data_IF_646310893839
#
_entry.id   IF_646310893839
#
_cell.length_a   1.000
_cell.length_b   1.000
_cell.length_c   1.000
_cell.angle_alpha   90.00
_cell.angle_beta   90.00
_cell.angle_gamma   90.00
#
_symmetry.space_group_name_H-M   'P 1'
#
loop_
_entity.id
_entity.type
_entity.pdbx_description
1 polymer ?
#
# COMPACT_ATOMS: atom_id res chain seq x y z
N UNK A 1 87.24 13.70 -43.46
CA UNK A 1 86.64 13.27 -42.31
C UNK A 1 84.74 14.31 -42.33
N UNK A 2 84.17 13.50 -42.14
CA UNK A 2 82.58 14.45 -41.85
C UNK A 2 82.43 15.60 -42.51
N UNK A 3 81.17 15.57 -43.40
CA UNK A 3 79.92 15.04 -43.10
C UNK A 3 79.13 16.62 -43.31
N UNK A 4 77.78 17.00 -43.60
CA UNK A 4 76.80 15.87 -44.11
C UNK A 4 75.91 17.18 -44.85
N UNK A 5 74.91 16.56 -46.01
CA UNK A 5 73.95 17.07 -46.75
C UNK A 5 72.88 17.34 -45.13
N UNK A 6 72.04 18.38 -45.07
CA UNK A 6 70.79 19.02 -44.70
C UNK A 6 70.11 20.01 -45.18
N UNK A 7 68.54 19.60 -46.15
CA UNK A 7 67.61 20.43 -46.48
C UNK A 7 67.29 21.16 -45.16
N UNK A 8 66.99 22.72 -45.29
CA UNK A 8 65.46 22.81 -44.44
C UNK A 8 64.22 22.49 -45.64
N UNK A 9 63.71 21.80 -44.78
CA UNK A 9 62.50 21.45 -45.48
C UNK A 9 61.71 22.71 -45.08
N UNK A 10 60.77 23.26 -45.93
CA UNK A 10 60.05 24.62 -46.08
C UNK A 10 58.23 23.93 -45.39
N UNK A 11 58.20 24.22 -43.80
CA UNK A 11 57.27 23.66 -43.14
C UNK A 11 56.16 24.71 -43.90
N UNK A 12 55.28 23.77 -44.69
CA UNK A 12 53.74 24.24 -44.95
C UNK A 12 53.03 24.47 -44.03
N UNK A 13 52.91 25.82 -43.41
CA UNK A 13 52.10 25.82 -42.15
C UNK A 13 50.52 25.91 -42.75
N UNK A 14 49.71 24.75 -42.17
CA UNK A 14 48.33 24.80 -42.26
C UNK A 14 47.53 26.14 -41.78
N UNK A 15 47.16 26.53 -42.87
CA UNK A 15 46.06 28.15 -42.42
C UNK A 15 45.09 27.91 -41.40
N UNK A 16 45.40 28.53 -40.18
CA UNK A 16 44.49 28.36 -38.85
C UNK A 16 43.00 28.46 -39.27
N UNK A 17 42.80 28.12 -40.35
CA UNK A 17 41.38 28.67 -41.36
C UNK A 17 40.54 27.61 -41.66
N UNK A 18 40.58 26.22 -41.05
CA UNK A 18 39.86 25.26 -41.32
C UNK A 18 39.57 24.69 -40.49
N UNK A 19 38.27 24.52 -39.98
CA UNK A 19 36.78 24.34 -39.39
C UNK A 19 37.18 23.56 -37.72
N UNK A 20 37.13 24.31 -36.96
CA UNK A 20 36.14 23.81 -35.83
C UNK A 20 34.86 25.15 -35.84
N UNK A 21 34.28 24.38 -36.98
CA UNK A 21 32.37 24.71 -36.76
C UNK A 21 32.19 23.51 -35.48
N UNK A 22 32.35 23.96 -34.40
CA UNK A 22 31.89 23.74 -33.36
C UNK A 22 30.43 23.25 -33.44
N UNK A 23 29.98 21.51 -33.46
CA UNK A 23 28.76 21.45 -33.57
C UNK A 23 27.41 21.78 -32.92
N UNK A 24 26.60 22.37 -33.44
CA UNK A 24 25.75 23.30 -32.64
C UNK A 24 25.22 22.46 -31.65
N UNK A 25 25.45 23.09 -30.34
CA UNK A 25 25.27 21.98 -28.76
C UNK A 25 24.03 21.80 -29.17
N UNK A 26 23.17 20.85 -28.74
CA UNK A 26 21.41 20.62 -28.51
C UNK A 26 21.12 22.08 -28.65
N UNK A 27 20.23 22.16 -29.03
CA UNK A 27 19.05 23.13 -29.33
C UNK A 27 17.97 23.35 -27.50
N UNK A 28 18.08 24.48 -27.22
CA UNK A 28 17.62 24.79 -25.73
C UNK A 28 16.23 23.54 -25.69
N UNK A 29 15.62 23.68 -26.44
CA UNK A 29 14.96 22.30 -26.13
C UNK A 29 14.87 20.56 -25.98
N UNK A 30 16.44 20.63 -27.39
CA UNK A 30 16.70 19.32 -26.66
C UNK A 30 17.58 19.10 -25.61
N UNK A 31 18.42 20.58 -24.93
CA UNK A 31 19.27 20.04 -24.02
C UNK A 31 17.72 20.14 -22.73
N UNK A 32 16.45 20.56 -22.35
CA UNK A 32 15.61 20.82 -21.75
C UNK A 32 15.20 19.20 -21.95
N UNK A 33 14.81 18.93 -22.98
CA UNK A 33 14.22 17.61 -22.77
C UNK A 33 15.21 16.53 -22.42
N UNK A 34 16.35 16.31 -23.07
CA UNK A 34 17.74 15.88 -22.14
C UNK A 34 17.55 15.68 -20.60
N UNK A 35 17.43 16.87 -19.87
CA UNK A 35 17.16 16.68 -18.70
C UNK A 35 16.18 16.46 -17.89
N UNK A 36 14.82 16.13 -18.35
CA UNK A 36 13.94 15.50 -17.94
C UNK A 36 13.46 14.16 -18.51
N UNK A 37 14.06 13.16 -19.29
CA UNK A 37 13.84 12.08 -20.12
C UNK A 37 14.55 11.27 -18.99
N UNK A 38 15.60 11.34 -18.21
CA UNK A 38 15.36 10.46 -17.11
C UNK A 38 14.56 10.35 -15.90
N UNK A 39 14.07 11.31 -15.88
CA UNK A 39 12.66 11.53 -14.68
C UNK A 39 11.52 10.72 -15.47
N UNK A 40 11.49 11.09 -16.74
CA UNK A 40 9.88 10.82 -17.32
C UNK A 40 10.14 8.75 -17.58
N UNK A 41 11.48 8.73 -18.19
CA UNK A 41 11.67 7.06 -18.13
C UNK A 41 11.66 6.42 -17.31
N UNK A 42 12.15 7.48 -15.59
CA UNK A 42 11.81 6.13 -14.01
C UNK A 42 10.59 6.51 -13.85
N UNK A 43 9.79 7.54 -13.97
CA UNK A 43 8.23 7.74 -14.02
C UNK A 43 7.94 6.31 -14.68
N UNK A 44 7.82 5.86 -16.33
CA UNK A 44 7.20 5.14 -17.14
C UNK A 44 7.41 3.88 -16.57
N UNK A 45 9.05 3.90 -16.19
CA UNK A 45 9.46 2.43 -15.94
C UNK A 45 9.06 1.83 -13.96
N UNK A 46 8.87 2.96 -13.83
CA UNK A 46 7.89 2.80 -12.28
C UNK A 46 6.31 2.42 -11.90
N UNK A 47 5.93 2.81 -13.08
CA UNK A 47 4.19 3.05 -13.55
C UNK A 47 3.84 1.33 -14.05
N UNK A 48 5.41 0.65 -15.45
CA UNK A 48 5.26 -0.13 -15.87
C UNK A 48 5.28 -1.34 -14.90
N UNK A 49 6.21 -1.24 -14.31
CA UNK A 49 7.03 -2.34 -12.80
C UNK A 49 4.93 -2.29 -11.73
N UNK A 50 4.75 -1.27 -10.91
CA UNK A 50 3.53 -1.19 -10.92
C UNK A 50 2.54 -1.85 -11.81
N UNK A 51 2.01 -1.87 -12.82
CA UNK A 51 1.13 -2.17 -13.39
C UNK A 51 1.15 -4.13 -13.59
N UNK A 52 2.70 -4.03 -13.64
CA UNK A 52 3.20 -5.69 -14.06
C UNK A 52 3.12 -6.66 -12.50
N UNK A 53 3.68 -5.57 -11.17
CA UNK A 53 2.93 -6.22 -9.98
C UNK A 53 1.75 -6.43 -9.33
N UNK A 54 0.93 -5.44 -10.25
CA UNK A 54 -1.04 -5.64 -10.12
C UNK A 54 -1.65 -6.89 -10.59
N UNK A 55 -1.06 -6.71 -12.05
CA UNK A 55 -0.88 -8.29 -12.78
C UNK A 55 -0.69 -9.55 -12.07
N UNK A 56 0.94 -9.86 -11.71
CA UNK A 56 0.78 -10.68 -11.12
C UNK A 56 0.10 -11.19 -9.74
N UNK A 57 0.10 -10.33 -8.88
CA UNK A 57 -0.46 -10.56 -8.08
C UNK A 57 -2.28 -10.69 -7.77
N UNK A 58 -3.25 -10.00 -9.35
CA UNK A 58 -4.52 -10.67 -9.54
C UNK A 58 -4.25 -12.07 -10.30
N UNK A 59 -3.52 -12.60 -10.92
CA UNK A 59 -3.32 -13.71 -11.46
C UNK A 59 -3.22 -14.57 -10.48
N UNK A 60 -2.12 -14.42 -9.14
CA UNK A 60 -2.50 -15.15 -7.97
C UNK A 60 -3.61 -15.82 -7.14
N UNK A 61 -3.91 -14.26 -7.22
CA UNK A 61 -5.82 -14.42 -6.43
C UNK A 61 -6.43 -14.87 -7.49
N UNK A 62 -6.39 -14.66 -8.59
CA UNK A 62 -7.37 -15.76 -9.35
C UNK A 62 -7.22 -17.18 -9.30
N UNK A 63 -5.82 -17.56 -9.17
CA UNK A 63 -5.78 -18.70 -9.39
C UNK A 63 -5.74 -19.74 -8.01
N UNK A 64 -5.56 -19.01 -6.86
CA UNK A 64 -6.00 -19.76 -5.51
C UNK A 64 -7.07 -19.05 -4.43
N UNK A 65 -8.50 -18.51 -5.34
CA UNK A 65 -9.10 -18.20 -4.60
C UNK A 65 -10.31 -18.84 -5.41
N UNK A 66 -11.81 -19.05 -4.41
CA UNK A 66 -13.19 -19.44 -4.81
C UNK A 66 -13.87 -18.62 -4.58
N UNK A 67 -14.93 -17.93 -5.03
CA UNK A 67 -16.06 -17.78 -4.97
C UNK A 67 -16.58 -17.97 -3.34
N UNK A 68 -17.32 -16.69 -2.68
CA UNK A 68 -17.67 -16.99 -1.21
C UNK A 68 -19.59 -17.68 -1.59
N UNK A 69 -19.38 -19.00 -1.36
CA UNK A 69 -20.67 -19.16 -1.80
C UNK A 69 -21.78 -20.01 -0.01
N UNK A 70 -21.57 -18.44 0.50
CA UNK A 70 -22.11 -18.63 1.96
C UNK A 70 -23.79 -17.82 1.54
N UNK A 71 -24.58 -18.09 1.85
CA UNK A 71 -26.24 -17.52 1.86
C UNK A 71 -26.56 -16.86 2.99
N UNK A 72 -25.61 -16.65 4.48
CA UNK A 72 -25.85 -15.70 5.47
C UNK A 72 -25.17 -14.74 5.30
N UNK A 73 -23.86 -14.92 4.85
CA UNK A 73 -22.55 -13.94 4.59
C UNK A 73 -23.49 -13.25 3.03
N UNK A 74 -23.84 -14.07 2.13
CA UNK A 74 -24.24 -13.20 1.18
C UNK A 74 -25.48 -12.33 1.38
N UNK A 75 -26.46 -12.56 2.07
CA UNK A 75 -27.38 -11.54 2.87
C UNK A 75 -26.60 -10.36 3.48
N UNK A 76 -25.64 -10.12 3.98
CA UNK A 76 -25.38 -9.55 5.13
C UNK A 76 -24.10 -8.81 3.82
N UNK A 77 -23.70 -9.04 2.42
CA UNK A 77 -22.75 -8.63 1.68
C UNK A 77 -23.57 -7.70 0.68
N UNK A 78 -25.02 -8.64 0.72
CA UNK A 78 -26.06 -7.95 -0.12
C UNK A 78 -26.87 -6.47 0.33
N UNK A 79 -26.84 -6.74 1.96
CA UNK A 79 -27.34 -4.88 2.54
C UNK A 79 -26.09 -3.89 2.59
N UNK A 80 -24.89 -4.78 2.61
CA UNK A 80 -24.27 -3.17 2.60
C UNK A 80 -23.77 -2.89 0.94
N UNK A 81 -23.96 -3.81 0.01
CA UNK A 81 -23.86 -3.24 -1.11
C UNK A 81 -24.96 -2.40 -1.25
N UNK A 82 -26.25 -2.82 -0.93
CA UNK A 82 -27.40 -1.14 -0.84
C UNK A 82 -27.54 -0.47 -0.55
N UNK A 83 -26.34 -0.60 0.64
CA UNK A 83 -26.06 1.01 1.16
C UNK A 83 -25.20 1.62 0.94
N UNK A 84 -24.19 1.08 -0.18
CA UNK A 84 -23.20 1.44 -1.15
C UNK A 84 -23.94 2.17 -2.26
N UNK A 85 -24.99 1.49 -2.65
CA UNK A 85 -25.55 1.80 -3.96
C UNK A 85 -24.58 1.06 -5.16
N UNK A 86 -24.47 -0.60 -4.93
CA UNK A 86 -23.26 -1.18 -5.64
C UNK A 86 -24.42 -2.04 -5.85
N UNK A 87 -23.63 -2.94 -7.00
CA UNK A 87 -24.64 -3.64 -7.72
C UNK A 87 -24.07 -5.22 -6.94
N UNK A 88 -23.03 -4.99 -6.62
CA UNK A 88 -22.70 -6.55 -5.75
C UNK A 88 -21.05 -6.20 -5.32
N UNK A 89 -21.01 -6.86 -3.70
CA UNK A 89 -19.93 -6.60 -3.19
C UNK A 89 -19.41 -8.31 -3.74
N UNK A 90 -18.13 -8.18 -4.19
CA UNK A 90 -17.70 -9.60 -4.45
C UNK A 90 -16.65 -10.15 -3.00
N UNK A 91 -17.00 -11.10 -2.51
CA UNK A 91 -16.03 -11.75 -1.61
C UNK A 91 -15.38 -13.23 -1.84
N UNK A 92 -14.20 -13.63 -2.26
CA UNK A 92 -13.41 -14.45 -2.42
C UNK A 92 -12.70 -15.10 -0.98
N UNK A 93 -12.68 -16.78 -0.73
CA UNK A 93 -11.75 -17.23 0.00
C UNK A 93 -10.58 -17.75 -1.00
N UNK A 94 -9.71 -16.96 -0.10
CA UNK A 94 -8.35 -16.95 -0.31
C UNK A 94 -7.69 -18.70 0.22
N UNK A 95 -6.97 -19.31 -0.41
CA UNK A 95 -7.26 -21.00 0.34
C UNK A 95 -5.68 -20.62 1.18
N UNK A 96 -5.67 -19.96 2.27
CA UNK A 96 -4.84 -19.89 3.22
C UNK A 96 -5.13 -20.32 4.45
N UNK A 97 -4.05 -21.27 5.72
CA UNK A 97 -4.56 -21.40 6.73
C UNK A 97 -4.56 -20.14 7.47
N UNK A 98 -3.92 -19.14 7.26
CA UNK A 98 -4.13 -17.98 8.74
C UNK A 98 -5.10 -17.38 8.94
N UNK A 99 -5.49 -16.58 9.98
CA UNK A 99 -6.75 -16.17 10.22
C UNK A 99 -6.87 -14.74 9.57
N UNK A 100 -6.93 -13.79 8.49
CA UNK A 100 -7.21 -12.90 7.65
C UNK A 100 -8.04 -12.17 7.07
N UNK A 101 -8.25 -11.26 6.59
CA UNK A 101 -8.85 -10.14 5.53
C UNK A 101 -7.67 -9.87 4.13
N UNK A 102 -8.39 -9.61 3.37
CA UNK A 102 -7.39 -8.74 2.79
C UNK A 102 -7.86 -8.04 1.56
N UNK A 103 -7.98 -6.86 1.02
CA UNK A 103 -8.43 -6.02 -0.20
C UNK A 103 -7.24 -6.64 -1.02
N UNK A 104 -7.91 -6.46 -2.49
CA UNK A 104 -6.79 -6.75 -3.48
C UNK A 104 -6.93 -5.17 -4.05
N UNK A 105 -5.73 -4.73 -5.40
CA UNK A 105 -6.01 -3.86 -5.45
C UNK A 105 -6.63 -3.30 -6.84
N UNK A 106 -7.14 -3.96 -6.72
CA UNK A 106 -8.77 -4.47 -8.23
C UNK A 106 -9.90 -4.23 -7.82
N UNK A 107 -9.87 -3.93 -6.34
CA UNK A 107 -11.22 -3.53 -5.17
C UNK A 107 -12.08 -5.28 -4.90
N UNK A 108 -11.88 -6.05 -5.08
CA UNK A 108 -11.94 -7.51 -4.63
C UNK A 108 -11.43 -7.62 -3.19
N UNK A 109 -12.55 -8.03 -2.35
CA UNK A 109 -12.79 -8.53 -1.06
C UNK A 109 -12.14 -10.31 -0.99
N UNK A 110 -10.93 -11.02 0.05
CA UNK A 110 -10.49 -11.89 0.23
C UNK A 110 -10.53 -11.93 1.71
N UNK A 111 -11.11 -13.66 2.26
CA UNK A 111 -11.29 -13.95 3.56
C UNK A 111 -10.18 -15.35 3.69
N UNK A 112 -9.34 -15.11 4.17
CA UNK A 112 -8.54 -16.76 4.34
C UNK A 112 -9.48 -17.98 4.69
N UNK A 113 -9.48 -19.17 3.99
CA UNK A 113 -9.95 -20.34 4.71
C UNK A 113 -9.82 -20.88 5.43
N UNK A 114 -8.57 -20.20 6.77
CA UNK A 114 -8.40 -20.39 8.00
C UNK A 114 -9.65 -19.36 8.66
N UNK A 115 -9.80 -18.42 8.49
CA UNK A 115 -10.75 -17.60 9.35
C UNK A 115 -12.41 -17.87 8.95
N UNK A 116 -12.21 -18.39 7.24
CA UNK A 116 -13.86 -19.10 7.36
C UNK A 116 -13.99 -20.64 7.67
N UNK A 117 -12.85 -21.28 8.18
CA UNK A 117 -13.15 -22.26 9.36
C UNK A 117 -13.66 -22.44 10.54
N UNK A 118 -13.01 -21.25 11.46
CA UNK A 118 -13.60 -20.23 12.11
C UNK A 118 -15.61 -20.03 12.84
N UNK A 119 -15.42 -19.78 11.33
CA UNK A 119 -17.03 -18.86 11.01
C UNK A 119 -17.53 -20.31 10.84
N UNK A 120 -17.44 -21.16 10.27
CA UNK A 120 -17.93 -22.38 10.38
C UNK A 120 -17.87 -23.30 11.94
N UNK A 121 -16.97 -23.35 12.41
CA UNK A 121 -16.99 -23.80 13.71
C UNK A 121 -18.07 -22.92 14.84
N UNK A 122 -18.16 -21.89 14.28
CA UNK A 122 -19.12 -20.97 15.30
C UNK A 122 -18.35 -20.39 16.13
N UNK A 123 -16.87 -20.13 15.85
CA UNK A 123 -15.92 -19.19 16.69
C UNK A 123 -16.87 -17.83 16.43
N UNK A 124 -16.63 -17.60 15.32
CA UNK A 124 -17.30 -16.44 14.44
C UNK A 124 -18.35 -16.40 14.21
N UNK A 125 -19.43 -15.14 14.26
CA UNK A 125 -20.09 -15.16 13.67
C UNK A 125 -20.24 -14.22 12.14
N UNK A 126 -21.63 -14.20 11.52
CA UNK A 126 -22.00 -13.79 10.47
C UNK A 126 -21.38 -12.27 10.16
N UNK A 127 -21.99 -11.79 11.20
CA UNK A 127 -22.11 -10.30 11.48
C UNK A 127 -20.61 -9.50 11.18
N UNK A 128 -20.06 -10.83 12.73
CA UNK A 128 -18.67 -10.84 12.57
C UNK A 128 -17.91 -10.47 11.94
N UNK A 129 -17.88 -11.33 10.58
CA UNK A 129 -17.11 -11.77 9.56
C UNK A 129 -17.88 -10.29 8.27
N UNK A 130 -18.95 -10.35 8.69
CA UNK A 130 -19.21 -9.18 8.02
C UNK A 130 -18.64 -7.52 8.39
N UNK A 131 -18.07 -7.73 9.56
CA UNK A 131 -17.16 -6.73 9.87
C UNK A 131 -15.96 -5.93 9.23
N UNK A 132 -14.98 -7.34 9.20
CA UNK A 132 -14.45 -7.57 8.41
C UNK A 132 -13.94 -7.19 6.70
N UNK A 133 -15.28 -7.64 6.18
CA UNK A 133 -15.51 -7.68 4.98
C UNK A 133 -15.38 -5.67 5.07
N UNK A 134 -16.47 -5.43 5.60
CA UNK A 134 -16.64 -3.79 6.18
C UNK A 134 -15.41 -3.13 5.84
N UNK A 135 -14.54 -3.28 6.71
CA UNK A 135 -12.87 -2.75 7.01
C UNK A 135 -12.20 -2.96 5.77
N UNK A 136 -12.27 -4.22 5.63
CA UNK A 136 -11.30 -4.33 4.01
C UNK A 136 -11.83 -3.42 2.80
N UNK A 137 -13.21 -3.19 2.57
CA UNK A 137 -14.20 -2.39 2.02
C UNK A 137 -13.71 -0.69 1.99
N UNK A 138 -13.17 -0.67 3.32
CA UNK A 138 -12.87 0.92 3.89
C UNK A 138 -11.38 1.33 3.37
N UNK A 139 -10.77 -0.02 3.39
CA UNK A 139 -9.18 0.47 2.70
C UNK A 139 -9.38 0.91 1.33
N UNK A 140 -10.02 -0.43 0.78
CA UNK A 140 -10.17 0.22 -0.78
C UNK A 140 -10.70 1.45 -0.78
N UNK A 141 -11.57 2.09 -0.50
CA UNK A 141 -12.45 2.85 -0.90
C UNK A 141 -11.61 4.36 -0.05
N UNK A 142 -11.20 4.37 0.63
CA UNK A 142 -9.80 5.03 1.01
C UNK A 142 -8.61 4.99 0.03
N UNK A 143 -8.20 4.02 -0.66
CA UNK A 143 -7.55 3.97 -1.30
C UNK A 143 -5.91 3.32 -0.22
N UNK A 144 -6.34 3.42 0.28
CA UNK A 144 -4.56 2.80 1.61
C UNK A 144 -4.26 1.90 0.76
N UNK A 145 -4.34 0.68 -0.03
CA UNK A 145 -3.95 -0.43 -0.59
C UNK A 145 -2.91 0.64 -1.77
N UNK A 146 -3.39 1.19 -2.43
CA UNK A 146 -2.67 2.16 -3.68
C UNK A 146 -1.94 3.30 -2.73
N UNK A 147 -2.04 3.95 -1.77
CA UNK A 147 -0.82 4.73 -1.23
C UNK A 147 -0.01 3.57 -0.55
N UNK A 148 0.00 3.20 0.07
CA UNK A 148 0.96 1.78 0.24
C UNK A 148 1.74 1.19 -0.31
N UNK A 149 1.40 1.05 -1.79
CA UNK A 149 2.50 0.53 -3.00
C UNK A 149 3.15 1.82 -3.41
N UNK A 150 2.49 2.89 -3.65
CA UNK A 150 2.47 3.96 -4.43
C UNK A 150 3.94 4.80 -3.26
N UNK A 151 3.99 4.59 -2.09
CA UNK A 151 4.55 5.47 -0.97
C UNK A 151 6.26 4.58 -0.73
N UNK A 152 5.80 2.97 -1.14
CA UNK A 152 7.28 1.99 -1.60
C UNK A 152 7.78 2.47 -2.67
N UNK A 153 7.12 2.89 -3.42
CA UNK A 153 8.31 3.06 -4.67
C UNK A 153 9.31 4.64 -4.32
N UNK A 154 8.59 5.74 -3.44
CA UNK A 154 8.44 7.16 -3.38
C UNK A 154 9.85 7.65 -1.93
N UNK A 155 9.33 6.11 -0.74
CA UNK A 155 10.02 5.95 0.00
C UNK A 155 11.84 5.73 0.04
N UNK A 156 12.20 5.05 -0.88
CA UNK A 156 13.35 4.58 -1.34
C UNK A 156 13.89 5.92 -1.76
N UNK A 157 13.53 6.90 -2.97
CA UNK A 157 14.05 8.46 -2.91
C UNK A 157 14.35 8.99 -1.69
N UNK A 158 13.02 8.97 -0.84
CA UNK A 158 13.19 10.09 0.16
C UNK A 158 14.04 9.52 1.23
N UNK A 159 14.17 8.14 1.60
CA UNK A 159 15.09 7.73 2.36
C UNK A 159 16.72 8.00 1.94
N UNK A 160 17.04 7.59 0.59
CA UNK A 160 18.02 7.72 -0.08
C UNK A 160 18.34 9.62 0.32
N UNK A 161 17.61 10.34 0.21
CA UNK A 161 18.17 12.00 0.05
C UNK A 161 18.09 12.36 1.38
N UNK A 162 17.14 11.66 2.25
CA UNK A 162 17.35 11.94 4.27
C UNK A 162 19.00 11.10 4.39
N UNK A 163 18.85 9.93 4.19
CA UNK A 163 20.33 9.83 3.86
C UNK A 163 21.52 9.87 3.35
N UNK A 164 21.49 10.85 2.73
CA UNK A 164 23.02 11.60 2.01
C UNK A 164 22.73 13.16 3.04
N UNK A 165 21.83 13.96 3.24
CA UNK A 165 21.86 15.07 3.97
C UNK A 165 22.34 14.36 5.37
N UNK A 166 21.57 14.10 6.02
CA UNK A 166 22.17 12.62 7.24
C UNK A 166 23.16 12.51 7.34
N UNK A 167 23.87 11.89 6.79
CA UNK A 167 25.43 11.44 6.37
C UNK A 167 26.34 12.53 6.14
N UNK A 168 25.87 13.49 6.16
CA UNK A 168 26.91 15.00 5.86
C UNK A 168 26.87 15.72 7.29
N UNK A 169 25.62 15.12 7.78
CA UNK A 169 26.66 16.01 9.47
C UNK A 169 26.67 14.96 10.58
N UNK A 170 26.42 13.63 10.20
CA UNK A 170 26.75 12.35 11.20
C UNK A 170 26.83 10.90 10.57
N UNK A 171 28.32 11.42 9.88
CA UNK A 171 28.92 10.18 9.25
C UNK A 171 28.82 8.60 9.94
N UNK A 172 28.52 8.02 8.99
CA UNK A 172 27.94 6.65 9.67
C UNK A 172 26.93 6.05 10.44
N UNK A 173 26.30 6.90 10.95
CA UNK A 173 25.08 7.22 11.82
C UNK A 173 23.45 7.44 11.27
N UNK A 174 23.78 8.32 9.82
CA UNK A 174 22.92 9.59 9.30
C UNK A 174 22.02 8.23 8.31
N UNK A 175 22.11 6.79 7.79
CA UNK A 175 21.37 6.48 7.28
C UNK A 175 20.82 5.62 8.43
N UNK A 176 20.85 4.98 9.55
CA UNK A 176 20.27 4.88 10.17
C UNK A 176 19.47 5.58 10.82
N UNK A 177 19.76 6.32 11.58
CA UNK A 177 18.49 7.50 11.64
C UNK A 177 17.41 7.93 11.02
N UNK A 178 18.18 7.99 9.84
CA UNK A 178 16.92 8.00 8.28
C UNK A 178 15.76 7.15 8.68
N UNK A 179 16.36 5.50 8.13
CA UNK A 179 15.47 4.15 8.61
C UNK A 179 14.82 4.12 9.80
N UNK A 180 15.06 4.89 10.65
CA UNK A 180 14.56 4.65 11.69
C UNK A 180 12.96 5.51 12.19
N UNK A 181 13.79 6.64 11.48
CA UNK A 181 12.77 7.64 11.23
C UNK A 181 11.44 7.32 9.88
N UNK A 182 11.80 6.89 8.87
CA UNK A 182 11.05 6.29 8.18
C UNK A 182 10.42 5.24 8.42
N UNK A 183 10.71 4.42 9.31
CA UNK A 183 9.43 3.24 9.92
C UNK A 183 8.84 3.78 11.08
N UNK A 184 8.99 4.70 11.70
CA UNK A 184 8.01 5.11 12.59
C UNK A 184 7.10 6.15 12.22
N UNK A 185 7.42 6.79 10.69
CA UNK A 185 6.36 7.68 10.30
C UNK A 185 5.59 6.66 9.14
N UNK A 186 6.42 5.49 8.62
CA UNK A 186 5.31 4.33 7.99
C UNK A 186 4.34 4.00 9.15
N UNK A 187 5.00 3.10 10.37
CA UNK A 187 4.04 2.76 11.47
C UNK A 187 2.80 3.94 11.55
N UNK A 188 3.24 5.26 11.87
CA UNK A 188 2.30 6.00 12.18
C UNK A 188 0.95 6.34 11.37
N UNK A 189 1.47 6.06 10.22
CA UNK A 189 0.53 6.29 8.82
C UNK A 189 -0.22 4.82 8.84
N UNK A 190 0.27 3.66 9.11
CA UNK A 190 -0.53 2.76 8.70
C UNK A 190 -1.37 2.88 9.91
N UNK A 191 -0.94 3.03 10.63
CA UNK A 191 -2.02 3.21 12.44
C UNK A 191 -3.29 4.22 11.75
N UNK A 192 -2.80 5.39 11.20
CA UNK A 192 -4.06 6.02 10.42
C UNK A 192 -5.25 5.53 9.70
N UNK A 193 -4.60 4.55 8.73
CA UNK A 193 -5.46 3.51 7.81
C UNK A 193 -6.32 3.21 8.71
N UNK A 194 -6.05 2.42 9.62
CA UNK A 194 -6.75 1.25 10.38
C UNK A 194 -7.61 2.18 10.78
N UNK A 195 -7.59 3.37 11.52
CA UNK A 195 -9.11 3.84 12.25
C UNK A 195 -9.62 4.36 11.52
N UNK A 196 -9.51 5.00 10.46
CA UNK A 196 -10.31 5.25 9.26
C UNK A 196 -10.71 4.06 8.44
N UNK A 197 -10.03 2.88 8.21
CA UNK A 197 -10.91 1.58 8.04
C UNK A 197 -12.19 1.23 9.30
N UNK A 198 -11.76 1.17 10.16
CA UNK A 198 -12.71 1.37 11.55
C UNK A 198 -13.78 1.88 11.12
N UNK A 199 -13.91 3.37 10.98
CA UNK A 199 -14.79 4.00 11.08
C UNK A 199 -15.50 4.39 10.22
N UNK A 200 -15.12 3.72 8.89
CA UNK A 200 -15.76 3.60 7.66
C UNK A 200 -17.01 2.46 7.82
N UNK A 201 -15.87 1.02 8.39
CA UNK A 201 -16.62 -0.36 8.54
C UNK A 201 -17.97 -0.09 9.32
N UNK A 202 -17.62 0.64 10.51
CA UNK A 202 -18.43 1.05 11.76
C UNK A 202 -19.96 2.17 11.29
N UNK A 203 -19.74 2.96 10.16
CA UNK A 203 -20.47 3.51 9.51
C UNK A 203 -21.05 2.72 8.53
N UNK A 204 -20.61 1.88 7.40
CA UNK A 204 -21.30 1.03 6.54
C UNK A 204 -21.81 -0.20 7.59
N UNK A 205 -21.53 -0.52 8.58
CA UNK A 205 -22.21 -1.80 9.40
C UNK A 205 -23.18 -0.98 9.83
N UNK A 206 -23.61 -0.06 10.45
CA UNK A 206 -24.50 1.32 11.01
C UNK A 206 -25.65 1.11 10.00
N UNK A 207 -25.14 1.88 9.12
CA UNK A 207 -26.12 2.08 7.98
C UNK A 207 -26.81 1.28 7.52
N UNK A 208 -26.02 0.11 7.12
CA UNK A 208 -26.78 -1.48 6.38
C UNK A 208 -28.11 -1.78 7.78
N UNK A 209 -27.79 -1.34 8.55
CA UNK A 209 -28.25 -2.17 9.87
C UNK A 209 -28.20 -3.28 10.63
N UNK A 210 -26.76 -3.39 10.57
CA UNK A 210 -26.17 -4.51 11.08
C UNK A 210 -25.87 -4.29 12.74
N UNK A 211 -24.85 -2.72 12.60
CA UNK A 211 -24.33 -2.21 13.77
C UNK A 211 -23.05 -1.94 14.08
N UNK A 212 -22.52 -2.20 14.87
CA UNK A 212 -20.96 -1.89 15.25
C UNK A 212 -20.74 -3.02 16.40
N UNK A 213 -21.52 -3.75 16.98
CA UNK A 213 -21.28 -4.59 17.98
C UNK A 213 -20.60 -5.65 17.80
N UNK A 214 -20.89 -6.44 16.30
CA UNK A 214 -20.12 -7.53 15.47
C UNK A 214 -18.28 -7.01 15.49
N UNK A 215 -18.25 -5.52 15.20
CA UNK A 215 -17.12 -5.14 15.53
C UNK A 215 -16.05 -5.39 16.16
N UNK A 216 -16.92 -4.64 17.31
CA UNK A 216 -16.30 -4.65 18.97
C UNK A 216 -15.55 -6.05 19.30
N UNK A 217 -17.21 -6.62 19.20
CA UNK A 217 -16.86 -8.67 19.57
C UNK A 217 -15.76 -8.85 19.04
N UNK A 218 -15.63 -8.70 17.36
CA UNK A 218 -14.40 -9.69 17.13
C UNK A 218 -13.17 -9.01 17.46
N UNK A 219 -12.97 -8.30 17.64
CA UNK A 219 -12.05 -7.30 18.32
C UNK A 219 -11.30 -7.65 19.56
N UNK A 220 -12.55 -7.96 20.52
CA UNK A 220 -11.91 -9.02 21.75
C UNK A 220 -12.02 -10.38 21.57
N UNK A 221 -12.74 -11.04 20.33
CA UNK A 221 -12.26 -12.58 20.55
C UNK A 221 -11.26 -12.25 19.31
N UNK A 222 -10.39 -11.91 18.71
CA UNK A 222 -8.93 -12.14 18.09
C UNK A 222 -8.34 -11.33 18.95
N UNK A 223 -8.34 -10.88 19.49
CA UNK A 223 -7.32 -10.19 20.92
C UNK A 223 -7.29 -11.56 21.88
N UNK A 224 -8.55 -12.27 22.57
CA UNK A 224 -8.26 -13.43 23.29
C UNK A 224 -7.65 -14.65 22.32
N UNK A 225 -7.86 -15.06 21.26
CA UNK A 225 -7.12 -16.36 20.34
C UNK A 225 -5.29 -15.67 20.37
N UNK A 226 -5.07 -14.82 20.41
CA UNK A 226 -4.02 -14.35 20.65
C UNK A 226 -3.22 -14.90 22.15
N UNK A 227 -3.50 -14.42 23.34
CA UNK A 227 -3.28 -14.66 24.45
C UNK A 227 -3.49 -15.79 24.86
N UNK A 228 -4.21 -17.14 24.66
CA UNK A 228 -4.48 -18.83 24.73
C UNK A 228 -3.25 -19.34 24.24
N UNK A 229 -2.46 -18.82 22.89
CA UNK A 229 -1.28 -19.85 22.30
C UNK A 229 -0.05 -19.10 22.01
N UNK A 230 0.90 -19.37 22.70
CA UNK A 230 2.28 -19.00 22.67
C UNK A 230 2.71 -19.88 21.88
N UNK A 231 2.44 -19.46 20.77
CA UNK A 231 2.58 -20.28 19.58
C UNK A 231 2.84 -19.49 18.16
N UNK A 232 1.61 -18.28 17.91
CA UNK A 232 1.81 -17.69 16.92
C UNK A 232 0.64 -16.73 17.27
N UNK A 233 1.02 -15.45 16.57
CA UNK A 233 -0.33 -14.16 16.81
C UNK A 233 -0.55 -14.30 15.36
N UNK A 234 -1.48 -14.22 15.27
CA UNK A 234 -2.72 -14.22 14.01
C UNK A 234 -1.94 -13.15 13.07
N UNK A 235 -2.33 -13.40 11.69
CA UNK A 235 -2.03 -12.90 10.70
C UNK A 235 -2.35 -10.90 10.75
N UNK A 236 -3.59 -11.32 11.24
CA UNK A 236 -4.33 -10.13 11.68
C UNK A 236 -3.80 -8.86 12.56
N UNK A 237 -3.51 -9.70 13.54
CA UNK A 237 -2.50 -9.01 14.80
C UNK A 237 -1.41 -8.45 14.28
N UNK A 238 -0.66 -8.72 13.76
CA UNK A 238 0.34 -8.25 13.20
C UNK A 238 0.34 -7.20 11.86
N UNK A 239 -0.95 -7.14 11.28
CA UNK A 239 -1.17 -6.15 10.76
C UNK A 239 -2.25 -5.01 11.12
N UNK A 240 -2.58 -5.27 12.36
CA UNK A 240 -3.66 -4.32 12.62
C UNK A 240 -3.26 -3.85 14.60
N UNK A 241 -2.96 -3.05 14.79
CA UNK A 241 -2.81 -2.24 15.90
C UNK A 241 -3.45 -2.47 16.80
N UNK A 242 -3.56 -2.27 18.61
CA UNK A 242 -3.67 -2.58 19.87
C UNK A 242 -5.76 -2.28 19.82
N UNK A 243 -6.02 -3.85 20.17
CA UNK A 243 -7.48 -3.59 20.32
C UNK A 243 -8.38 -2.60 20.79
N UNK A 244 -7.76 -2.49 22.12
CA UNK A 244 -8.72 -1.56 23.31
C UNK A 244 -8.45 -0.31 22.68
N UNK A 245 -7.86 0.51 21.91
CA UNK A 245 -7.60 2.03 21.32
C UNK A 245 -9.09 1.90 20.43
N UNK A 246 -9.03 1.24 19.46
CA UNK A 246 -9.57 0.56 18.30
C UNK A 246 -11.39 0.71 19.12
N UNK A 247 -11.41 -0.17 19.68
CA UNK A 247 -12.61 -0.28 20.67
C UNK A 247 -13.13 0.63 21.08
N UNK A 248 -12.41 1.71 21.68
CA UNK A 248 -12.82 3.00 22.70
C UNK A 248 -13.02 4.42 21.67
N UNK A 249 -12.47 3.98 20.32
CA UNK A 249 -13.05 4.44 19.26
C UNK A 249 -14.14 4.41 18.46
N UNK A 250 -14.75 3.67 18.49
CA UNK A 250 -15.82 2.87 17.94
C UNK A 250 -16.85 3.54 18.81
N UNK A 251 -16.29 3.13 20.07
CA UNK A 251 -17.71 3.83 21.22
C UNK A 251 -17.71 4.94 21.29
N UNK A 252 -16.49 5.74 21.12
CA UNK A 252 -16.95 7.13 20.85
C UNK A 252 -17.76 7.81 19.68
N UNK A 253 -17.23 7.35 18.64
CA UNK A 253 -18.18 7.37 16.98
C UNK A 253 -19.54 7.41 17.61
N UNK A 254 -20.06 5.75 18.18
CA UNK A 254 -21.40 5.47 18.34
C UNK A 254 -21.82 6.52 19.51
N UNK A 255 -21.22 6.86 20.09
CA UNK A 255 -21.95 7.70 21.23
C UNK A 255 -22.35 9.09 20.43
N UNK A 256 -21.53 9.33 19.36
CA UNK A 256 -21.75 10.71 18.27
C UNK A 256 -23.06 10.41 17.68
N UNK A 257 -23.53 8.98 17.03
CA UNK A 257 -24.40 9.18 16.00
C UNK A 257 -25.72 8.69 17.46
N UNK A 258 -25.77 8.46 18.06
CA UNK A 258 -26.64 8.70 19.54
C UNK A 258 -27.46 9.69 19.96
N UNK A 259 -26.41 10.86 19.74
CA UNK A 259 -26.68 12.18 19.84
C UNK A 259 -26.79 13.24 18.74
N UNK A 260 -26.77 12.29 17.49
CA UNK A 260 -27.89 13.26 16.11
C UNK A 260 -29.28 12.73 16.10
N UNK A 261 -29.30 11.43 16.12
CA UNK A 261 -30.39 11.01 16.13
C UNK A 261 -31.93 12.06 16.27
N UNK A 262 -32.80 12.44 15.36
CA UNK A 262 -34.20 13.30 15.75
C UNK A 262 -34.47 12.57 16.84
N UNK A 263 -35.79 13.84 17.32
CA UNK A 263 -36.42 13.26 18.54
C UNK A 263 -37.81 12.66 17.66
#
# INVERSE_FOLDING_TARGET
>A
MRSGFFFPQQAIRPSRAEIALGRPGPSAHIQVMLKFTPILLAILYAVAMYRFSAWRTARELDAKSTELADGRLKALTDRMAEALDLPRIRVNIYEIEPVNGLAAPDGRIFITRGFYNRYRAGEVTAEEMASVIAHELGHVALGHSQRRMIDFSGQNAIRTALAMVLSRFLPGIGPWIANALMKLLAARLSRGDEYEADAYAAALLHKSGIGVGPQKSLFTKLEKLTNNRGGAIPAWLLSHPKTEERIAALEALEARWANVQPR
#
